data_IF_615853454636
#
_entry.id   IF_615853454636
#
_cell.length_a   1.000
_cell.length_b   1.000
_cell.length_c   1.000
_cell.angle_alpha   90.00
_cell.angle_beta   90.00
_cell.angle_gamma   90.00
#
_symmetry.space_group_name_H-M   'P 1'
#
loop_
_entity.id
_entity.type
_entity.pdbx_description
1 polymer ?
#
# COMPACT_ATOMS: atom_id res chain seq x y z
N UNK A 1 -31.27 0.33 25.00
CA UNK A 1 -29.92 0.84 25.20
C UNK A 1 -29.56 0.45 23.83
N UNK A 2 -29.72 2.29 23.08
CA UNK A 2 -29.42 2.36 21.80
C UNK A 2 -28.07 3.23 21.81
N UNK A 3 -27.04 2.51 21.89
CA UNK A 3 -25.39 2.93 21.56
C UNK A 3 -25.31 3.99 20.33
N UNK A 4 -25.34 5.40 20.55
CA UNK A 4 -25.56 6.36 19.70
C UNK A 4 -23.80 6.42 19.24
N UNK A 5 -23.66 6.23 18.19
CA UNK A 5 -21.85 5.96 17.63
C UNK A 5 -21.87 7.69 17.46
N UNK A 6 -20.52 8.32 18.43
CA UNK A 6 -20.45 9.36 18.09
C UNK A 6 -19.20 9.69 17.03
N UNK A 7 -19.91 10.29 15.83
CA UNK A 7 -19.25 10.93 14.86
C UNK A 7 -18.40 12.11 15.03
N UNK A 8 -17.20 12.41 15.07
CA UNK A 8 -15.84 13.21 15.22
C UNK A 8 -16.36 14.08 13.88
N UNK A 9 -16.96 15.08 14.08
CA UNK A 9 -17.20 16.25 13.20
C UNK A 9 -15.95 16.92 12.42
N UNK A 10 -14.77 16.11 11.43
CA UNK A 10 -13.81 17.04 10.99
C UNK A 10 -13.97 18.39 10.25
N UNK A 11 -14.01 19.27 11.26
CA UNK A 11 -13.95 20.62 10.85
C UNK A 11 -12.72 20.99 9.12
N UNK A 12 -13.25 21.14 7.88
CA UNK A 12 -12.55 21.09 6.65
C UNK A 12 -12.49 22.54 6.71
N UNK A 13 -10.52 22.27 6.95
CA UNK A 13 -9.35 23.76 6.54
C UNK A 13 -10.34 23.84 4.71
N UNK A 14 -10.01 25.10 4.61
CA UNK A 14 -10.27 25.44 2.84
C UNK A 14 -8.90 25.77 2.32
N UNK A 15 -8.70 25.06 1.36
CA UNK A 15 -8.06 25.17 0.71
C UNK A 15 -7.05 26.25 0.06
N UNK A 16 -6.31 26.93 0.27
CA UNK A 16 -5.01 28.37 0.42
C UNK A 16 -4.85 27.59 -1.19
N UNK A 17 -5.38 28.78 -2.19
CA UNK A 17 -4.75 29.04 -3.83
C UNK A 17 -3.45 29.67 -3.10
N UNK A 18 -1.88 29.42 -4.11
CA UNK A 18 -1.10 30.33 -4.28
C UNK A 18 -1.25 31.54 -4.80
N UNK A 19 -0.84 32.32 -4.65
CA UNK A 19 -1.53 33.65 -5.20
C UNK A 19 -2.07 34.65 -4.44
N UNK A 20 -1.48 35.76 -3.54
CA UNK A 20 -1.06 37.49 -3.41
C UNK A 20 0.36 37.65 -2.26
N UNK A 21 0.60 38.43 -3.01
CA UNK A 21 1.95 39.20 -2.26
C UNK A 21 1.69 39.72 -1.08
N UNK A 22 2.34 39.51 0.32
CA UNK A 22 2.03 40.46 1.64
C UNK A 22 3.54 40.23 2.25
N UNK A 23 4.50 41.51 2.28
CA UNK A 23 5.57 41.52 2.91
C UNK A 23 5.49 41.37 4.54
N UNK A 24 6.24 40.92 4.96
CA UNK A 24 6.21 41.09 6.37
C UNK A 24 7.87 40.78 7.00
N UNK A 25 8.65 41.38 6.95
CA UNK A 25 10.01 41.60 7.70
C UNK A 25 10.51 41.42 8.84
N UNK A 26 11.40 40.80 8.98
CA UNK A 26 11.52 40.19 10.77
C UNK A 26 12.59 39.80 10.36
N UNK A 27 14.01 40.71 10.80
CA UNK A 27 15.23 40.21 11.08
C UNK A 27 15.63 39.57 12.06
N UNK A 28 16.41 38.05 12.63
CA UNK A 28 17.43 38.73 13.26
C UNK A 28 18.51 37.00 12.79
N UNK A 29 19.42 36.93 13.35
CA UNK A 29 20.85 36.66 12.73
C UNK A 29 21.12 35.51 13.98
N UNK A 30 21.40 34.59 13.24
CA UNK A 30 23.13 33.85 13.66
C UNK A 30 24.20 33.38 13.13
N UNK A 31 25.23 33.64 12.91
CA UNK A 31 26.83 33.30 11.90
C UNK A 31 26.72 31.59 12.37
N UNK A 32 27.25 31.28 11.58
CA UNK A 32 28.47 30.13 11.72
C UNK A 32 28.94 29.34 10.27
N UNK A 33 29.99 29.48 10.06
CA UNK A 33 30.50 29.04 9.02
C UNK A 33 30.25 27.47 8.79
N UNK A 34 30.33 26.94 7.58
CA UNK A 34 31.04 26.94 6.42
C UNK A 34 31.72 25.85 5.83
N UNK A 35 30.92 25.02 4.79
CA UNK A 35 31.90 24.16 3.80
C UNK A 35 31.12 24.23 2.62
N UNK A 36 31.20 24.95 1.31
CA UNK A 36 31.03 25.04 0.31
C UNK A 36 31.49 23.93 -1.01
N UNK A 37 30.67 23.03 -1.18
CA UNK A 37 31.91 22.64 -2.33
C UNK A 37 30.86 22.84 -3.65
N UNK A 38 31.37 23.48 -4.42
CA UNK A 38 31.61 24.13 -5.26
C UNK A 38 31.68 22.94 -6.55
N UNK A 39 30.81 22.25 -7.47
CA UNK A 39 31.37 21.53 -8.88
C UNK A 39 30.16 21.67 -10.11
N UNK A 40 30.65 22.36 -10.93
CA UNK A 40 30.41 23.09 -12.11
C UNK A 40 29.09 21.99 -12.86
N UNK A 41 28.32 22.86 -13.58
CA UNK A 41 27.30 22.15 -14.38
C UNK A 41 27.84 21.17 -15.91
N UNK A 42 27.84 20.17 -15.60
CA UNK A 42 27.65 19.59 -17.27
C UNK A 42 27.03 19.54 -17.97
N UNK A 43 27.10 20.75 -18.67
CA UNK A 43 25.86 20.70 -19.80
C UNK A 43 26.79 19.73 -21.17
N UNK A 44 25.87 18.43 -20.94
CA UNK A 44 26.68 17.57 -22.27
C UNK A 44 24.90 17.30 -23.17
N UNK A 45 24.60 17.92 -24.15
CA UNK A 45 24.06 17.67 -25.49
C UNK A 45 23.43 16.34 -25.38
N UNK A 46 21.93 16.69 -25.61
CA UNK A 46 20.91 16.05 -26.17
C UNK A 46 21.72 15.03 -27.44
N UNK A 47 22.02 13.85 -27.36
CA UNK A 47 22.23 12.95 -28.13
C UNK A 47 20.72 11.66 -27.83
N UNK A 48 19.89 11.90 -28.83
CA UNK A 48 18.48 11.12 -29.19
C UNK A 48 19.41 9.56 -29.51
N UNK A 49 19.30 9.02 -29.07
CA UNK A 49 19.28 7.45 -28.68
C UNK A 49 18.02 6.99 -29.34
N UNK A 50 18.18 7.03 -30.82
CA UNK A 50 17.27 6.17 -31.26
C UNK A 50 17.59 4.57 -31.19
N UNK A 51 16.61 4.42 -30.41
CA UNK A 51 16.99 3.08 -29.94
C UNK A 51 16.18 2.32 -31.69
N UNK A 52 16.86 1.42 -32.29
CA UNK A 52 16.03 0.35 -33.47
C UNK A 52 15.39 -0.83 -32.22
N UNK A 53 13.74 -0.75 -32.10
CA UNK A 53 12.82 -1.47 -31.61
C UNK A 53 12.58 -2.20 -32.85
N UNK A 54 13.85 -3.49 -32.94
CA UNK A 54 13.24 -4.52 -34.14
C UNK A 54 13.26 -5.23 -33.14
N UNK A 55 11.98 -6.05 -33.67
CA UNK A 55 11.58 -6.86 -32.94
C UNK A 55 12.73 -8.20 -32.76
N UNK A 56 13.12 -8.42 -31.48
CA UNK A 56 13.81 -10.36 -31.72
C UNK A 56 13.22 -10.74 -31.16
N UNK A 57 12.06 -11.12 -30.91
CA UNK A 57 11.08 -12.53 -30.59
C UNK A 57 12.22 -13.83 -30.49
N UNK A 58 12.59 -13.98 -29.80
CA UNK A 58 13.66 -15.13 -29.50
C UNK A 58 12.74 -16.60 -29.64
N UNK A 59 11.35 -16.70 -30.53
CA UNK A 59 10.92 -17.98 -29.73
C UNK A 59 10.56 -18.76 -30.68
N UNK A 60 11.54 -19.46 -30.78
CA UNK A 60 11.75 -20.71 -31.42
C UNK A 60 12.13 -21.81 -30.43
N UNK A 61 11.15 -22.26 -29.50
CA UNK A 61 10.96 -23.24 -28.95
C UNK A 61 9.69 -24.20 -29.45
N UNK A 62 10.31 -25.69 -30.12
CA UNK A 62 9.24 -26.71 -30.13
C UNK A 62 8.53 -27.12 -29.60
N UNK A 63 7.11 -26.62 -29.90
CA UNK A 63 5.83 -26.94 -29.16
C UNK A 63 6.05 -28.33 -29.06
N UNK A 64 5.92 -28.78 -27.40
CA UNK A 64 6.22 -30.17 -26.58
C UNK A 64 4.93 -31.44 -27.54
N UNK A 65 5.58 -32.38 -27.85
CA UNK A 65 4.45 -33.50 -28.72
C UNK A 65 2.84 -33.44 -27.79
N UNK A 66 2.20 -33.65 -27.94
CA UNK A 66 0.83 -33.42 -27.21
C UNK A 66 0.66 -35.21 -26.69
N UNK A 67 0.58 -35.34 -25.48
CA UNK A 67 0.19 -36.87 -24.84
C UNK A 67 -1.43 -37.48 -25.56
N UNK A 68 -1.32 -38.47 -25.43
CA UNK A 68 -2.50 -39.55 -26.03
C UNK A 68 -3.29 -39.12 -25.09
N UNK A 69 -5.13 -39.69 -25.71
CA UNK A 69 -5.96 -39.20 -24.56
C UNK A 69 -6.06 -40.60 -24.17
N UNK A 70 -5.43 -40.51 -22.45
CA UNK A 70 -6.34 -41.65 -21.76
C UNK A 70 -6.69 -41.39 -20.54
N UNK A 71 -7.77 -41.91 -20.08
CA UNK A 71 -7.99 -41.76 -18.57
C UNK A 71 -8.92 -40.75 -17.97
N UNK A 72 -9.95 -40.36 -18.41
CA UNK A 72 -10.86 -39.90 -17.00
C UNK A 72 -10.91 -39.87 -15.71
N UNK A 73 -10.48 -39.30 -14.95
CA UNK A 73 -10.48 -39.35 -13.52
C UNK A 73 -12.01 -39.03 -13.34
N UNK A 74 -12.41 -39.87 -12.13
CA UNK A 74 -13.75 -39.85 -11.93
C UNK A 74 -13.81 -38.90 -10.96
N UNK A 75 -15.16 -38.46 -11.17
CA UNK A 75 -16.10 -37.99 -9.81
C UNK A 75 -17.24 -38.93 -10.09
N UNK A 76 -17.92 -39.59 -8.57
CA UNK A 76 -18.84 -39.90 -8.52
C UNK A 76 -20.25 -39.42 -8.77
N UNK A 77 -21.16 -39.96 -9.35
CA UNK A 77 -22.62 -40.58 -9.54
C UNK A 77 -23.03 -42.18 -10.41
N UNK A 78 -23.99 -42.31 -9.52
CA UNK A 78 -23.85 -43.69 -10.02
C UNK A 78 -25.38 -43.91 -11.11
N UNK A 79 -25.35 -44.56 -12.02
CA UNK A 79 -26.33 -45.16 -12.13
C UNK A 79 -25.73 -45.69 -14.04
N UNK A 80 -26.19 -47.70 -13.45
CA UNK A 80 -27.09 -48.40 -14.51
C UNK A 80 -26.73 -48.82 -16.19
N UNK A 81 -26.22 -49.65 -16.29
CA UNK A 81 -26.36 -50.25 -17.80
C UNK A 81 -27.33 -49.90 -18.22
N UNK A 82 -26.76 -49.72 -20.09
CA UNK A 82 -27.05 -50.33 -21.14
C UNK A 82 -26.64 -50.06 -22.34
N UNK A 83 -26.25 -50.81 -22.94
CA UNK A 83 -25.71 -50.38 -24.70
C UNK A 83 -26.72 -49.80 -25.24
N UNK A 84 -26.29 -48.71 -26.36
CA UNK A 84 -26.57 -49.19 -27.99
C UNK A 84 -25.78 -48.69 -28.97
N UNK A 85 -25.14 -48.89 -30.08
CA UNK A 85 -24.71 -48.10 -30.90
C UNK A 85 -25.14 -47.37 -31.90
N UNK A 86 -24.88 -46.22 -32.98
CA UNK A 86 -24.78 -46.54 -34.10
C UNK A 86 -23.77 -45.25 -34.95
N UNK A 87 -23.20 -45.84 -35.43
CA UNK A 87 -22.52 -44.33 -36.45
C UNK A 87 -23.35 -43.38 -37.57
N UNK A 88 -23.32 -42.49 -38.02
CA UNK A 88 -23.46 -42.25 -39.09
C UNK A 88 -22.70 -41.10 -39.50
N UNK A 89 -22.07 -40.37 -40.46
CA UNK A 89 -21.29 -39.54 -41.40
C UNK A 89 -22.42 -38.14 -41.56
N UNK A 90 -21.14 -37.07 -41.69
CA UNK A 90 -22.09 -35.97 -42.40
C UNK A 90 -21.01 -34.66 -42.12
N UNK A 91 -20.14 -34.28 -43.29
CA UNK A 91 -19.55 -33.06 -43.90
C UNK A 91 -20.74 -32.44 -44.60
N UNK A 92 -20.90 -31.24 -44.67
CA UNK A 92 -20.33 -30.42 -45.87
C UNK A 92 -19.20 -29.51 -45.56
N UNK A 93 -18.80 -28.84 -46.12
CA UNK A 93 -17.74 -28.02 -46.85
C UNK A 93 -18.37 -26.23 -46.85
N UNK A 94 -17.51 -25.57 -46.89
CA UNK A 94 -17.03 -23.87 -47.33
C UNK A 94 -18.30 -22.79 -46.80
N UNK A 95 -16.93 -22.07 -46.01
CA UNK A 95 -16.82 -20.05 -46.20
C UNK A 95 -17.16 -19.34 -47.43
N UNK A 96 -17.35 -18.71 -47.01
CA UNK A 96 -17.30 -17.10 -46.29
C UNK A 96 -18.30 -16.16 -46.39
N UNK A 97 -18.44 -15.57 -45.21
CA UNK A 97 -19.01 -13.86 -45.50
C UNK A 97 -18.90 -13.26 -44.30
N UNK A 98 -17.98 -11.76 -44.92
CA UNK A 98 -17.13 -11.18 -44.19
C UNK A 98 -18.79 -10.00 -43.74
N UNK A 99 -19.14 -9.42 -42.83
CA UNK A 99 -19.90 -9.07 -42.64
C UNK A 99 -18.84 -7.67 -41.71
N UNK A 100 -18.35 -6.79 -42.45
CA UNK A 100 -17.67 -5.72 -41.46
C UNK A 100 -19.61 -4.51 -41.32
N UNK A 101 -19.21 -3.98 -39.94
CA UNK A 101 -20.21 -3.22 -39.59
C UNK A 101 -19.85 -2.50 -38.26
N UNK A 102 -18.99 -1.82 -38.35
CA UNK A 102 -18.22 -1.09 -37.27
C UNK A 102 -19.11 -0.48 -36.22
N UNK A 103 -18.92 -0.94 -35.41
CA UNK A 103 -19.51 -0.54 -33.54
C UNK A 103 -18.99 -1.07 -32.33
N UNK A 104 -17.89 -2.26 -32.57
CA UNK A 104 -17.18 -2.29 -31.53
C UNK A 104 -15.69 -1.78 -30.70
N UNK A 105 -15.37 -0.57 -31.86
CA UNK A 105 -13.92 -0.28 -31.38
C UNK A 105 -13.86 0.76 -30.13
N UNK A 106 -14.84 1.41 -30.10
CA UNK A 106 -14.76 2.22 -29.15
C UNK A 106 -14.76 1.35 -27.50
N UNK A 107 -15.82 0.55 -27.19
CA UNK A 107 -16.23 -0.51 -26.04
C UNK A 107 -14.45 -0.73 -25.74
N UNK A 108 -13.98 -1.67 -26.40
CA UNK A 108 -12.73 -2.00 -25.61
C UNK A 108 -11.72 -0.78 -25.12
N UNK A 109 -11.76 0.17 -25.73
CA UNK A 109 -11.15 1.64 -25.49
C UNK A 109 -11.49 2.02 -24.24
N UNK A 110 -12.40 2.32 -23.96
CA UNK A 110 -12.91 2.44 -22.94
C UNK A 110 -12.96 1.52 -21.71
N UNK A 111 -12.96 0.51 -22.01
CA UNK A 111 -12.50 -0.65 -21.01
C UNK A 111 -11.41 -1.00 -20.61
N UNK A 112 -10.62 -0.53 -21.75
CA UNK A 112 -9.16 -0.68 -21.34
C UNK A 112 -8.35 0.94 -20.60
N UNK A 113 -9.20 1.87 -20.72
CA UNK A 113 -9.17 3.13 -19.87
C UNK A 113 -9.36 2.59 -18.29
N UNK A 114 -11.14 2.00 -18.18
CA UNK A 114 -11.42 1.62 -16.91
C UNK A 114 -10.09 0.71 -16.39
N UNK A 115 -9.94 -0.50 -16.67
CA UNK A 115 -8.56 -1.15 -16.15
C UNK A 115 -7.48 -0.37 -15.73
N UNK A 116 -6.66 0.64 -16.20
CA UNK A 116 -5.71 1.56 -16.10
C UNK A 116 -5.89 2.20 -15.00
N UNK A 117 -7.40 3.13 -14.96
CA UNK A 117 -8.02 4.08 -14.21
C UNK A 117 -7.94 3.30 -12.72
N UNK A 118 -8.58 1.81 -12.79
CA UNK A 118 -8.24 1.19 -11.45
C UNK A 118 -7.38 0.74 -11.42
N UNK A 119 -6.61 0.43 -11.75
CA UNK A 119 -4.36 -0.17 -11.52
C UNK A 119 -4.00 0.93 -11.18
N UNK A 120 -4.01 2.10 -11.19
CA UNK A 120 -3.62 3.48 -10.80
C UNK A 120 -4.00 3.43 -9.55
N UNK A 121 -5.27 3.80 -9.08
CA UNK A 121 -5.79 3.47 -8.00
C UNK A 121 -5.62 2.78 -6.95
N UNK A 122 -5.47 1.42 -7.01
CA UNK A 122 -4.95 0.21 -6.50
C UNK A 122 -3.58 0.57 -6.12
N UNK A 123 -2.81 0.93 -7.17
CA UNK A 123 -1.40 1.49 -6.89
C UNK A 123 -0.48 2.20 -5.51
N UNK A 124 -2.06 3.44 -5.57
CA UNK A 124 -2.13 4.53 -4.80
C UNK A 124 -2.42 4.04 -3.49
N UNK A 125 -3.51 2.96 -3.36
CA UNK A 125 -3.90 2.66 -1.96
C UNK A 125 -2.82 1.42 -1.56
N UNK A 126 -1.90 1.16 -2.16
CA UNK A 126 -0.71 -0.26 -1.62
C UNK A 126 0.17 0.76 -1.35
N UNK A 127 0.63 1.89 -1.83
CA UNK A 127 1.89 2.71 -2.19
C UNK A 127 1.31 3.88 -0.46
N UNK A 128 -0.28 3.62 -0.19
CA UNK A 128 -0.61 4.36 0.84
C UNK A 128 -0.23 3.35 2.55
N UNK A 129 -0.89 2.10 2.24
CA UNK A 129 -0.83 1.39 2.55
C UNK A 129 1.02 0.70 3.35
N UNK A 130 2.21 0.68 2.17
CA UNK A 130 2.86 0.53 2.34
C UNK A 130 3.78 1.75 3.50
N UNK A 131 3.01 3.28 3.10
CA UNK A 131 3.85 4.13 4.07
C UNK A 131 3.48 3.96 5.49
N UNK A 132 2.05 3.58 5.83
CA UNK A 132 1.66 3.36 7.28
C UNK A 132 2.37 2.45 7.86
N UNK A 133 2.72 1.07 6.87
CA UNK A 133 3.42 -0.04 7.79
C UNK A 133 4.76 0.61 7.56
N UNK A 134 5.64 1.58 7.13
CA UNK A 134 7.03 2.02 7.49
C UNK A 134 6.76 3.31 9.02
N UNK A 135 5.78 3.64 8.76
CA UNK A 135 5.04 4.87 10.14
C UNK A 135 5.42 3.78 11.12
N UNK A 136 4.69 3.31 11.29
CA UNK A 136 4.15 2.05 12.13
C UNK A 136 5.68 1.45 12.73
N UNK A 137 6.79 0.97 11.63
CA UNK A 137 7.37 0.33 11.83
C UNK A 137 8.74 1.32 12.72
N UNK A 138 9.06 2.61 12.34
CA UNK A 138 9.79 3.89 13.07
C UNK A 138 9.53 3.84 14.21
N UNK A 139 8.02 4.06 14.70
CA UNK A 139 8.32 4.07 16.20
C UNK A 139 8.14 3.18 17.14
N UNK A 140 8.60 2.04 16.51
CA UNK A 140 8.72 0.64 17.41
C UNK A 140 10.22 0.46 17.57
N UNK A 141 10.70 0.74 18.78
CA UNK A 141 11.95 0.25 19.40
C UNK A 141 12.80 -0.41 18.59
N UNK A 142 12.47 -1.92 18.52
CA UNK A 142 12.70 -2.99 18.04
C UNK A 142 13.12 -2.86 16.94
N UNK A 143 12.00 -2.33 15.94
CA UNK A 143 11.94 -2.14 14.75
C UNK A 143 13.37 -1.04 13.90
N UNK A 144 12.73 -0.19 14.46
CA UNK A 144 13.23 1.34 13.54
C UNK A 144 14.43 1.41 12.86
N UNK A 145 15.19 0.71 13.02
CA UNK A 145 16.85 0.59 12.23
C UNK A 145 16.37 -0.41 11.56
N UNK A 146 15.94 -1.34 11.27
CA UNK A 146 15.51 -3.03 10.90
C UNK A 146 14.38 -2.45 9.31
N UNK A 147 15.21 -2.37 8.50
CA UNK A 147 14.47 -2.02 7.54
C UNK A 147 13.93 -2.41 6.57
N UNK A 148 14.23 -3.84 6.71
CA UNK A 148 13.59 -5.35 5.85
C UNK A 148 12.24 -5.63 6.97
N UNK A 149 12.22 -5.82 8.27
CA UNK A 149 11.29 -6.09 8.86
C UNK A 149 9.87 -6.78 8.06
N UNK A 150 9.46 -7.44 8.37
CA UNK A 150 8.08 -8.15 7.80
C UNK A 150 7.00 -7.93 8.31
N UNK A 151 5.99 -7.44 7.27
CA UNK A 151 4.74 -6.62 7.83
C UNK A 151 3.96 -7.37 9.03
N UNK A 152 4.12 -8.91 8.89
CA UNK A 152 3.42 -9.40 10.29
C UNK A 152 4.56 -9.20 11.47
N UNK A 153 5.53 -9.08 11.40
CA UNK A 153 6.53 -9.05 12.93
C UNK A 153 6.19 -7.19 12.81
N UNK A 154 6.35 -6.63 12.43
CA UNK A 154 5.71 -5.08 12.89
C UNK A 154 4.87 -4.86 13.32
N UNK A 155 3.16 -5.77 12.83
CA UNK A 155 1.90 -5.75 13.83
C UNK A 155 2.40 -6.34 14.67
N UNK A 156 2.84 -7.43 14.90
CA UNK A 156 3.23 -8.50 16.48
C UNK A 156 4.11 -7.37 17.50
N UNK A 157 5.24 -7.12 16.65
CA UNK A 157 5.82 -6.24 17.64
C UNK A 157 5.29 -4.69 18.12
N UNK A 158 4.21 -3.88 17.38
CA UNK A 158 3.65 -3.31 17.95
C UNK A 158 2.42 -3.64 18.79
N UNK A 159 1.84 -4.06 18.61
CA UNK A 159 1.24 -5.43 20.04
C UNK A 159 1.98 -5.24 21.09
N UNK A 160 3.21 -6.03 21.04
CA UNK A 160 3.88 -5.92 22.60
C UNK A 160 4.53 -4.73 22.67
N UNK A 161 4.56 -4.09 21.89
CA UNK A 161 4.88 -2.65 22.67
C UNK A 161 3.55 -1.51 23.04
N UNK A 162 2.68 -1.89 22.13
CA UNK A 162 1.45 -0.84 23.08
C UNK A 162 1.28 -1.54 24.77
N UNK A 163 0.84 -2.97 24.62
CA UNK A 163 0.50 -3.82 25.96
C UNK A 163 1.87 -3.06 26.97
N UNK A 164 3.33 -3.29 26.48
CA UNK A 164 4.15 -2.51 27.63
C UNK A 164 4.36 -1.34 27.82
N UNK A 165 3.91 -0.08 26.81
CA UNK A 165 3.35 1.14 27.21
C UNK A 165 2.48 1.08 28.30
N UNK A 166 1.30 0.99 28.07
CA UNK A 166 -0.17 0.67 28.99
C UNK A 166 0.55 0.16 30.45
N UNK A 167 1.42 -1.04 30.27
CA UNK A 167 2.03 -1.64 31.74
C UNK A 167 2.97 -0.41 32.51
N UNK A 168 3.62 0.14 31.71
CA UNK A 168 4.47 1.30 32.29
C UNK A 168 4.12 2.63 32.60
N UNK A 169 2.53 2.87 31.75
CA UNK A 169 1.64 4.17 32.60
C UNK A 169 1.56 3.92 33.62
N UNK A 170 0.90 2.84 33.71
CA UNK A 170 0.41 2.12 34.64
C UNK A 170 0.87 2.48 36.02
N UNK A 171 2.33 1.81 35.91
CA UNK A 171 3.50 1.37 36.88
C UNK A 171 3.57 2.97 37.47
N UNK A 172 3.81 3.99 36.36
CA UNK A 172 4.03 5.67 35.89
C UNK A 172 3.23 6.21 36.97
N UNK A 173 1.74 5.95 36.70
CA UNK A 173 0.54 6.45 37.52
C UNK A 173 1.01 6.16 39.01
N UNK A 174 1.19 4.89 39.83
CA UNK A 174 0.77 4.90 40.81
C UNK A 174 2.29 5.45 41.92
N UNK A 175 3.45 5.44 41.17
CA UNK A 175 4.09 6.00 41.09
C UNK A 175 4.14 7.59 41.75
N UNK A 176 3.96 8.13 40.99
CA UNK A 176 3.08 9.34 40.94
C UNK A 176 2.28 9.77 42.12
N UNK A 177 1.34 8.79 42.22
CA UNK A 177 0.73 9.03 43.02
C UNK A 177 1.05 8.60 44.66
N UNK A 178 1.66 7.69 45.18
CA UNK A 178 2.85 7.58 46.09
C UNK A 178 3.99 8.99 46.60
N UNK A 179 4.38 9.08 45.48
CA UNK A 179 5.55 10.58 45.37
C UNK A 179 4.42 12.05 45.97
N UNK A 180 3.35 12.12 45.26
CA UNK A 180 2.28 12.92 45.83
C UNK A 180 1.83 12.57 47.25
N UNK A 181 1.39 11.74 47.58
CA UNK A 181 1.22 11.41 49.18
C UNK A 181 1.95 11.45 50.19
N UNK A 182 3.45 10.82 49.25
CA UNK A 182 4.86 11.73 50.62
C UNK A 182 5.20 13.07 50.71
N UNK A 183 4.34 13.52 49.33
CA UNK A 183 4.96 15.22 49.74
C UNK A 183 3.71 15.91 50.58
N UNK A 184 2.56 15.57 50.41
CA UNK A 184 1.50 15.80 51.42
C UNK A 184 2.04 15.65 53.05
N UNK A 185 2.58 14.15 53.12
CA UNK A 185 2.55 14.34 54.37
C UNK A 185 3.77 15.04 55.12
N UNK A 186 4.46 15.02 54.13
CA UNK A 186 6.20 15.84 54.56
C UNK A 186 5.58 17.58 54.50
N UNK A 187 4.55 18.07 53.95
CA UNK A 187 4.23 19.34 54.09
C UNK A 187 3.45 19.54 55.15
N UNK A 188 2.80 18.73 55.39
CA UNK A 188 1.71 18.87 57.10
C UNK A 188 3.13 18.54 57.71
N UNK A 189 4.04 17.67 58.21
CA UNK A 189 4.76 17.45 59.14
C UNK A 189 6.05 19.14 59.27
N UNK A 190 6.32 19.48 58.15
CA UNK A 190 6.36 21.08 58.28
C UNK A 190 6.14 21.96 58.54
N UNK A 191 4.51 22.04 58.02
CA UNK A 191 3.49 23.15 59.00
C UNK A 191 3.35 22.72 60.54
N UNK A 192 3.23 21.43 60.66
CA UNK A 192 3.17 21.58 62.10
C UNK A 192 4.80 22.02 63.29
N UNK A 193 5.46 21.84 62.35
CA UNK A 193 6.89 22.16 62.84
C UNK A 193 7.43 23.90 63.14
N UNK A 194 6.27 24.84 61.89
CA UNK A 194 6.63 26.23 62.11
C UNK A 194 5.31 26.60 62.82
N UNK A 195 5.22 26.13 63.44
CA UNK A 195 3.87 26.68 64.79
C UNK A 195 4.64 26.22 66.16
#
# INVERSE_FOLDING_TARGET
>A
EEEEIDVVTVEKRPAVTPGDAGAISASSNTNTAGVRLQSEPCDHALKRCHFPIHQQHNYAAPSPPSPPPTKRWRTEAAATAVAVRSAARGEPARLPAFTRGNSTSSSDSEESERRRTHNILERQRRDGLRSSFLGLRDVIPELCRNDKAAKVMILRKAGEYAKRLVAEEHRLLLEKRQAEARQHQLLRKIESLKR
#
